data_IF_390999538020
#
_entry.id   IF_390999538020
#
_cell.length_a   1.000
_cell.length_b   1.000
_cell.length_c   1.000
_cell.angle_alpha   90.00
_cell.angle_beta   90.00
_cell.angle_gamma   90.00
#
_symmetry.space_group_name_H-M   'P 1'
#
loop_
_entity.id
_entity.type
_entity.pdbx_description
1 polymer ?
#
# COMPACT_ATOMS: atom_id res chain seq x y z
N UNK A 1 -32.40 25.60 -31.24
CA UNK A 1 -32.68 25.93 -30.09
C UNK A 1 -31.69 25.99 -28.92
N UNK A 2 -31.04 27.10 -28.67
CA UNK A 2 -29.85 27.59 -27.58
C UNK A 2 -31.09 27.27 -26.29
N UNK A 3 -30.55 26.02 -25.73
CA UNK A 3 -30.84 25.64 -24.51
C UNK A 3 -30.19 26.67 -23.72
N UNK A 4 -30.72 27.66 -22.78
CA UNK A 4 -29.85 29.00 -21.85
C UNK A 4 -29.83 28.21 -20.28
N UNK A 5 -28.88 27.91 -20.37
CA UNK A 5 -28.22 27.17 -18.46
C UNK A 5 -28.41 28.30 -18.09
N UNK A 6 -29.11 27.98 -16.91
CA UNK A 6 -29.55 29.34 -16.19
C UNK A 6 -28.13 28.67 -14.85
N UNK A 7 -28.11 30.25 -14.52
CA UNK A 7 -26.79 30.49 -13.82
C UNK A 7 -26.48 29.76 -12.68
N UNK A 8 -27.81 28.82 -12.07
CA UNK A 8 -28.02 28.09 -10.90
C UNK A 8 -27.38 26.91 -11.69
N UNK A 9 -28.07 26.42 -12.50
CA UNK A 9 -27.48 24.80 -12.81
C UNK A 9 -26.18 24.53 -13.17
N UNK A 10 -25.70 25.46 -13.93
CA UNK A 10 -24.11 25.39 -13.94
C UNK A 10 -23.50 25.52 -12.59
N UNK A 11 -23.99 26.59 -11.74
CA UNK A 11 -23.25 26.24 -10.75
C UNK A 11 -23.63 25.09 -10.03
N UNK A 12 -24.62 23.99 -9.82
CA UNK A 12 -24.97 22.77 -9.70
C UNK A 12 -24.04 21.64 -9.85
N UNK A 13 -23.72 21.54 -11.76
CA UNK A 13 -23.19 20.87 -12.78
C UNK A 13 -21.64 21.40 -11.95
N UNK A 14 -20.92 22.58 -11.87
CA UNK A 14 -19.38 22.60 -11.04
C UNK A 14 -19.08 22.21 -9.89
N UNK A 15 -20.29 22.39 -8.68
CA UNK A 15 -20.46 21.96 -7.03
C UNK A 15 -20.35 20.15 -7.71
N UNK A 16 -21.24 19.46 -8.42
CA UNK A 16 -20.89 17.80 -8.78
C UNK A 16 -19.55 17.26 -9.13
N UNK A 17 -18.82 18.32 -10.05
CA UNK A 17 -17.81 17.49 -10.26
C UNK A 17 -17.09 18.04 -9.35
N UNK A 18 -16.62 19.00 -8.71
CA UNK A 18 -15.75 19.49 -7.09
C UNK A 18 -16.47 18.13 -6.60
N UNK A 19 -17.08 17.92 -6.15
CA UNK A 19 -17.49 16.53 -5.23
C UNK A 19 -16.97 15.04 -6.09
N UNK A 20 -16.95 14.70 -7.75
CA UNK A 20 -16.46 13.85 -8.18
C UNK A 20 -15.05 13.85 -7.87
N UNK A 21 -14.14 14.80 -8.07
CA UNK A 21 -12.69 14.98 -7.32
C UNK A 21 -12.23 14.80 -6.29
N UNK A 22 -12.85 14.56 -5.43
CA UNK A 22 -12.60 14.10 -4.11
C UNK A 22 -11.98 12.90 -4.20
N UNK A 23 -11.16 12.19 -4.94
CA UNK A 23 -10.50 11.03 -4.78
C UNK A 23 -10.52 10.53 -3.16
N UNK A 24 -10.77 9.39 -3.63
CA UNK A 24 -11.08 8.41 -2.23
C UNK A 24 -9.76 7.96 -1.61
N UNK A 25 -9.78 8.28 -0.74
CA UNK A 25 -8.17 8.03 0.27
C UNK A 25 -7.44 6.79 -0.30
N UNK A 26 -6.30 6.90 -1.45
CA UNK A 26 -5.45 5.53 -1.81
C UNK A 26 -4.93 5.47 -1.29
N UNK A 27 -4.65 3.85 -1.66
CA UNK A 27 -3.30 3.00 -0.98
C UNK A 27 -2.25 3.83 -1.24
N UNK A 28 -1.88 4.43 -1.50
CA UNK A 28 -0.43 5.33 -1.90
C UNK A 28 0.53 5.07 -0.96
N UNK A 29 1.71 4.72 -1.05
CA UNK A 29 2.98 4.10 -0.07
C UNK A 29 4.00 4.59 -1.30
N UNK A 30 4.86 4.52 -0.05
CA UNK A 30 6.92 4.59 -0.38
C UNK A 30 7.43 3.66 0.59
N UNK A 31 8.56 3.78 -0.58
CA UNK A 31 9.45 2.78 0.64
C UNK A 31 10.71 4.01 1.19
N UNK A 32 10.42 3.39 2.81
CA UNK A 32 11.69 4.43 3.63
C UNK A 32 13.28 3.44 3.38
N UNK A 33 14.05 3.28 2.60
CA UNK A 33 15.18 2.62 2.16
C UNK A 33 15.81 2.29 3.47
N UNK A 34 16.29 3.30 4.60
CA UNK A 34 17.34 3.51 5.70
C UNK A 34 16.54 2.48 6.43
N UNK A 35 15.43 2.57 7.21
CA UNK A 35 14.78 1.82 8.11
C UNK A 35 13.84 0.70 7.82
N UNK A 36 14.02 0.38 6.28
CA UNK A 36 13.73 -0.62 6.02
C UNK A 36 11.74 -0.78 5.87
N UNK A 37 11.36 0.37 5.95
CA UNK A 37 9.71 0.19 5.88
C UNK A 37 8.90 0.78 4.75
N UNK A 38 8.09 -0.13 4.90
CA UNK A 38 6.91 1.09 3.84
C UNK A 38 6.04 1.61 4.53
N UNK A 39 6.06 2.85 4.30
CA UNK A 39 4.81 4.14 4.51
C UNK A 39 3.75 3.82 3.99
N UNK A 40 2.77 4.40 4.47
CA UNK A 40 1.04 4.72 3.61
C UNK A 40 1.46 6.06 3.83
N UNK A 41 0.96 6.85 2.39
CA UNK A 41 0.89 8.61 2.44
C UNK A 41 -0.15 9.17 2.61
N UNK A 42 -1.09 8.01 2.92
CA UNK A 42 -2.85 8.76 2.77
C UNK A 42 -3.24 7.99 4.36
N UNK A 43 -3.49 6.54 4.26
CA UNK A 43 -4.02 5.89 5.36
C UNK A 43 -3.73 4.95 6.26
N UNK A 44 -4.58 4.18 7.03
CA UNK A 44 -3.75 2.83 7.53
C UNK A 44 -3.78 1.46 6.48
N UNK A 45 -2.13 0.82 6.77
CA UNK A 45 -2.24 -0.47 6.00
C UNK A 45 -3.04 -1.30 7.26
N UNK A 46 -3.75 -2.06 6.68
CA UNK A 46 -4.25 -3.52 7.22
C UNK A 46 -4.22 -4.34 6.96
N UNK A 47 -4.02 -4.51 5.17
CA UNK A 47 -3.53 -5.87 4.38
C UNK A 47 -2.65 -5.40 3.37
N UNK A 48 -1.74 -6.32 3.34
CA UNK A 48 -1.20 -5.89 1.61
C UNK A 48 -0.28 -7.27 1.47
N UNK A 49 0.38 -7.43 0.69
CA UNK A 49 1.10 -8.74 -0.42
C UNK A 49 2.24 -8.42 -0.53
N UNK A 50 2.98 -9.58 -0.53
CA UNK A 50 4.21 -9.44 -1.04
C UNK A 50 4.63 -10.83 -1.56
N UNK A 51 5.21 -9.78 -3.08
CA UNK A 51 5.36 -11.27 -4.42
C UNK A 51 6.72 -11.15 -4.57
N UNK A 52 7.17 -12.83 -4.28
CA UNK A 52 8.68 -12.50 -4.61
C UNK A 52 8.69 -14.33 -5.75
N UNK A 53 9.41 -13.95 -6.81
CA UNK A 53 9.44 -15.06 -7.65
C UNK A 53 7.83 -15.60 -8.38
N UNK A 54 7.57 -15.43 -8.58
CA UNK A 54 6.02 -15.84 -8.94
C UNK A 54 5.12 -16.49 -7.71
N UNK A 55 5.33 -15.86 -6.06
CA UNK A 55 4.74 -16.38 -5.00
C UNK A 55 4.34 -15.48 -4.50
N UNK A 56 3.08 -15.58 -4.09
CA UNK A 56 2.51 -14.19 -3.35
C UNK A 56 2.38 -14.77 -1.96
N UNK A 57 2.76 -13.61 -0.96
CA UNK A 57 2.35 -13.87 0.61
C UNK A 57 1.70 -12.93 1.13
N UNK A 58 0.68 -13.06 1.62
CA UNK A 58 -1.03 -11.86 1.85
C UNK A 58 -0.52 -11.82 3.49
N UNK A 59 -1.31 -10.67 3.97
CA UNK A 59 -0.60 -10.87 5.12
C UNK A 59 -2.23 -9.45 5.69
N UNK A 60 -2.42 -9.82 6.72
CA UNK A 60 -3.12 -9.44 7.40
C UNK A 60 -2.84 -8.60 9.03
N UNK A 61 -2.88 -7.39 9.44
CA UNK A 61 -2.55 -6.89 10.23
C UNK A 61 -3.94 -6.92 11.41
N UNK A 62 -3.80 -7.45 12.93
CA UNK A 62 -4.34 -7.27 13.68
C UNK A 62 -5.49 -5.90 13.95
N UNK A 63 -6.72 -6.54 13.91
CA UNK A 63 -8.17 -5.32 13.44
C UNK A 63 -8.67 -4.16 14.40
N UNK A 64 -7.39 -4.76 15.01
CA UNK A 64 -8.41 -2.78 16.02
C UNK A 64 -6.49 -1.80 16.45
N UNK A 65 -5.59 -2.31 15.45
CA UNK A 65 -4.33 -1.67 16.05
C UNK A 65 -5.15 -0.11 14.57
N UNK A 66 -5.71 0.78 15.37
CA UNK A 66 -6.00 1.90 14.54
C UNK A 66 -4.62 2.49 14.82
N UNK A 67 -4.48 3.07 13.31
CA UNK A 67 -3.18 3.86 12.80
C UNK A 67 -1.81 3.24 12.64
N UNK A 68 -1.69 2.39 12.38
CA UNK A 68 -0.52 1.31 11.62
C UNK A 68 -0.32 1.96 10.05
N UNK A 69 0.38 3.04 9.87
CA UNK A 69 0.75 3.76 8.74
C UNK A 69 2.12 2.82 8.35
N UNK A 70 2.37 2.34 8.74
CA UNK A 70 3.86 1.84 8.18
C UNK A 70 4.25 -0.01 8.20
N UNK A 71 4.67 -0.90 7.31
CA UNK A 71 5.40 -1.97 7.61
C UNK A 71 6.72 -2.13 7.85
N UNK A 72 7.37 -2.76 8.47
CA UNK A 72 8.44 -3.23 9.07
C UNK A 72 9.01 -4.16 8.14
N UNK A 73 9.79 -4.09 7.26
CA UNK A 73 10.10 -5.44 6.43
C UNK A 73 11.48 -6.11 7.45
N UNK A 74 12.12 -6.12 8.13
CA UNK A 74 12.90 -6.49 8.99
C UNK A 74 12.69 -7.58 9.22
N UNK A 75 11.72 -7.95 10.02
CA UNK A 75 11.04 -8.75 10.81
C UNK A 75 8.98 -8.70 11.10
N UNK A 76 8.05 -9.27 9.27
CA UNK A 76 7.20 -8.98 9.41
C UNK A 76 6.84 -9.54 9.91
N UNK A 77 6.76 -10.37 10.80
CA UNK A 77 5.74 -11.20 12.03
C UNK A 77 5.89 -10.27 13.31
N UNK A 78 7.41 -10.31 13.85
CA UNK A 78 7.60 -9.55 14.94
C UNK A 78 7.68 -8.06 15.25
N UNK A 79 7.72 -7.64 13.98
CA UNK A 79 7.33 -6.07 14.44
C UNK A 79 6.53 -5.46 14.02
N UNK A 80 5.31 -5.95 13.06
CA UNK A 80 4.02 -5.86 12.71
C UNK A 80 3.08 -6.97 13.80
N UNK A 81 1.79 -6.41 14.01
CA UNK A 81 1.10 -6.99 14.48
C UNK A 81 0.34 -8.10 13.35
N UNK A 82 0.72 -9.03 13.13
CA UNK A 82 -0.09 -9.76 11.74
C UNK A 82 -0.62 -10.73 12.29
N UNK A 83 -1.69 -10.40 12.24
CA UNK A 83 -3.11 -11.91 12.15
C UNK A 83 -2.23 -13.11 11.91
N UNK A 84 -2.11 -14.16 12.66
CA UNK A 84 -1.84 -15.61 12.19
C UNK A 84 -2.61 -16.67 12.22
N UNK A 85 -4.01 -16.18 12.22
CA UNK A 85 -4.89 -17.04 12.08
C UNK A 85 -5.35 -17.47 10.70
N UNK A 86 -5.08 -15.96 9.62
CA UNK A 86 -5.10 -15.80 8.09
C UNK A 86 -3.79 -16.66 7.61
N UNK A 87 -3.23 -17.22 8.13
CA UNK A 87 -2.30 -17.86 7.66
C UNK A 87 -2.63 -18.99 6.17
N UNK A 88 -2.77 -18.87 4.89
CA UNK A 88 -2.67 -19.78 4.12
C UNK A 88 -1.52 -20.61 3.77
N UNK A 89 -2.17 -22.00 4.26
CA UNK A 89 -0.60 -22.87 3.66
C UNK A 89 0.40 -22.51 4.92
N UNK A 90 1.19 -24.01 4.74
CA UNK A 90 2.66 -24.45 5.22
C UNK A 90 3.44 -22.94 5.04
N UNK A 91 3.01 -21.47 5.50
CA UNK A 91 4.31 -20.45 5.43
C UNK A 91 4.93 -20.22 6.94
N UNK A 92 5.79 -20.73 7.14
CA UNK A 92 6.89 -20.48 7.73
C UNK A 92 7.63 -19.65 7.33
N UNK A 93 7.11 -18.45 7.96
CA UNK A 93 8.27 -17.30 8.04
C UNK A 93 8.58 -16.64 6.77
N UNK A 94 8.01 -15.72 6.26
CA UNK A 94 8.48 -14.77 5.24
C UNK A 94 9.71 -13.58 6.00
N UNK A 95 10.52 -14.11 4.80
CA UNK A 95 11.84 -12.69 5.67
C UNK A 95 12.16 -12.65 4.16
N UNK A 96 13.22 -11.23 4.23
CA UNK A 96 13.79 -10.68 2.87
C UNK A 96 15.20 -11.59 2.75
N UNK A 97 15.46 -12.17 1.26
CA UNK A 97 16.33 -12.68 0.98
C UNK A 97 17.84 -11.91 0.64
N UNK A 98 18.45 -11.19 0.82
CA UNK A 98 19.30 -11.19 -0.24
C UNK A 98 19.03 -11.33 -1.78
N UNK A 99 20.07 -10.56 -2.71
CA UNK A 99 20.03 -10.96 -4.03
C UNK A 99 18.70 -11.08 -4.53
N UNK A 100 17.13 -10.95 -4.16
CA UNK A 100 15.57 -11.13 -4.22
C UNK A 100 15.44 -9.42 -4.78
N UNK A 101 14.45 -9.85 -5.69
CA UNK A 101 13.49 -8.49 -6.14
C UNK A 101 11.87 -8.95 -5.48
N UNK A 102 11.03 -8.06 -5.08
CA UNK A 102 9.60 -7.63 -4.69
C UNK A 102 8.83 -6.87 -4.80
N UNK A 103 7.49 -7.08 -4.88
CA UNK A 103 6.29 -6.23 -5.13
C UNK A 103 5.58 -6.21 -3.78
N UNK A 104 5.86 -5.01 -3.46
CA UNK A 104 4.90 -4.49 -2.15
C UNK A 104 3.58 -4.32 -3.02
N UNK A 105 2.79 -4.79 -2.45
CA UNK A 105 1.29 -3.92 -2.74
C UNK A 105 0.38 -4.27 -1.54
N UNK A 106 -0.35 -2.50 -1.02
CA UNK A 106 -1.15 -2.37 -0.69
C UNK A 106 -2.55 -2.76 -0.93
N UNK A 107 -3.58 -3.26 -0.20
CA UNK A 107 -4.76 -3.85 -0.70
C UNK A 107 -5.91 -3.64 0.68
N UNK A 108 -5.41 -2.48 1.28
CA UNK A 108 -6.52 -2.16 2.71
C UNK A 108 -7.95 -1.71 2.76
N UNK A 109 -7.76 -0.79 1.30
CA UNK A 109 -9.16 -0.36 1.04
C UNK A 109 -9.60 -1.27 -0.36
N UNK A 110 -10.90 -1.92 -0.42
CA UNK A 110 -11.17 -2.69 -1.29
C UNK A 110 -11.87 -1.92 -2.51
N UNK A 111 -11.86 -0.07 -2.51
CA UNK A 111 -12.84 0.51 -3.53
C UNK A 111 -12.12 1.55 -4.04
N UNK A 112 -10.38 1.22 -3.55
CA UNK A 112 -9.49 1.91 -4.08
C UNK A 112 -8.41 0.89 -4.70
N UNK A 113 -7.84 1.86 -5.70
CA UNK A 113 -6.57 0.74 -6.53
C UNK A 113 -5.66 0.82 -5.86
N UNK A 114 -5.65 -1.05 -5.78
CA UNK A 114 -3.75 -1.08 -5.09
C UNK A 114 -3.28 -0.59 -5.51
N UNK A 115 -2.11 -0.15 -4.41
CA UNK A 115 -1.12 1.12 -4.67
C UNK A 115 0.40 -0.20 -4.49
N UNK A 116 0.94 -0.65 -5.66
CA UNK A 116 1.94 -1.12 -5.28
C UNK A 116 3.52 -0.64 -5.26
N UNK A 117 4.70 -0.91 -5.06
CA UNK A 117 6.02 -0.53 -5.43
C UNK A 117 6.80 -1.76 -5.44
N UNK A 118 8.21 -1.72 -6.35
CA UNK A 118 9.07 -2.50 -6.61
C UNK A 118 10.67 -2.31 -5.59
N UNK A 119 10.97 -3.13 -5.26
CA UNK A 119 12.20 -3.22 -5.26
C UNK A 119 12.88 -4.48 -4.96
N UNK A 120 14.51 -4.27 -4.63
CA UNK A 120 15.15 -5.18 -4.27
C UNK A 120 16.56 -5.53 -3.07
N UNK A 121 17.04 -6.53 -2.76
CA UNK A 121 17.97 -6.30 -1.62
C UNK A 121 19.09 -6.68 -2.65
N UNK A 122 20.21 -6.12 -1.92
CA UNK A 122 21.38 -6.42 -2.88
C UNK A 122 22.16 -7.57 -1.77
N UNK A 123 23.15 -7.78 -2.32
CA UNK A 123 24.23 -9.13 -1.66
C UNK A 123 24.22 -9.11 0.06
N UNK A 124 24.32 -7.84 0.55
CA UNK A 124 24.65 -7.69 1.76
C UNK A 124 23.11 -7.39 2.42
N UNK A 125 21.93 -7.26 1.66
CA UNK A 125 20.37 -7.28 2.14
C UNK A 125 20.12 -5.89 2.56
N UNK A 126 20.77 -4.76 1.88
CA UNK A 126 20.27 -3.56 1.57
C UNK A 126 19.23 -3.41 0.36
N UNK A 127 18.33 -2.35 0.93
CA UNK A 127 16.96 -2.33 -0.02
C UNK A 127 17.45 -0.88 -0.87
N UNK A 128 16.42 -1.33 -2.62
CA UNK A 128 16.53 -0.33 -3.17
C UNK A 128 15.00 -0.54 -4.13
N UNK A 129 15.55 0.77 -4.78
CA UNK A 129 13.72 0.95 -5.30
C UNK A 129 14.07 1.03 -6.45
N UNK A 130 13.18 0.20 -7.41
CA UNK A 130 13.00 -0.28 -8.77
C UNK A 130 11.98 0.93 -9.32
N UNK A 131 11.44 1.66 -8.75
CA UNK A 131 10.24 2.40 -9.38
C UNK A 131 9.90 4.03 -9.16
N UNK A 132 11.04 4.26 -8.19
CA UNK A 132 11.42 5.40 -7.47
C UNK A 132 10.24 6.05 -6.17
N UNK A 133 9.42 4.88 -5.91
CA UNK A 133 8.87 5.43 -4.64
C UNK A 133 9.51 5.54 -3.13
N UNK A 134 10.18 6.13 -3.48
CA UNK A 134 11.22 6.77 -1.75
C UNK A 134 10.29 7.94 -1.64
N UNK A 135 10.52 7.21 0.09
CA UNK A 135 10.00 8.58 1.01
C UNK A 135 10.42 9.15 0.82
N UNK A 136 9.86 10.56 0.85
CA UNK A 136 10.63 12.15 1.66
C UNK A 136 11.51 12.31 2.77
#
# INVERSE_FOLDING_TARGET
>A
MMMKINNYELFLYLVMIAYSMVGCAGNSICINLNEKKIVSKEGDIVRFEIEENDTSYYFLLKGKVRHQKTVDLKDIYNNNRVDESFRFGKMNSFSLKPRSTYIFTNRTVYDATPASLKFYTDSVGNLHSLDNRICE
#
